data_IF_229056531328
#
_entry.id   IF_229056531328
#
_cell.length_a   1.000
_cell.length_b   1.000
_cell.length_c   1.000
_cell.angle_alpha   90.00
_cell.angle_beta   90.00
_cell.angle_gamma   90.00
#
_symmetry.space_group_name_H-M   'P 1'
#
loop_
_entity.id
_entity.type
_entity.pdbx_description
1 polymer ?
#
# COMPACT_ATOMS: atom_id res chain seq x y z
N UNK A 1 41.49 50.26 -63.52
CA UNK A 1 40.48 50.56 -62.05
C UNK A 1 39.62 49.55 -62.15
N UNK A 2 39.75 48.23 -60.75
CA UNK A 2 39.15 47.33 -61.25
C UNK A 2 37.84 46.99 -60.56
N UNK A 3 37.07 46.25 -60.47
CA UNK A 3 35.62 46.23 -60.25
C UNK A 3 35.03 44.38 -60.29
N UNK A 4 36.13 43.23 -59.50
CA UNK A 4 35.32 42.44 -59.75
C UNK A 4 35.42 42.04 -58.17
N UNK A 5 33.97 42.15 -57.93
CA UNK A 5 34.08 41.91 -56.47
C UNK A 5 32.39 41.94 -56.40
N UNK A 6 30.91 41.23 -57.31
CA UNK A 6 29.88 40.94 -56.90
C UNK A 6 29.41 39.41 -56.75
N UNK A 7 30.82 38.31 -56.88
CA UNK A 7 29.97 36.96 -56.94
C UNK A 7 30.58 36.58 -55.53
N UNK A 8 31.51 37.16 -54.33
CA UNK A 8 32.14 36.75 -53.20
C UNK A 8 30.93 36.55 -52.19
N UNK A 9 29.44 37.13 -52.37
CA UNK A 9 28.61 37.26 -50.69
C UNK A 9 27.54 36.03 -50.84
N UNK A 10 27.52 35.50 -52.38
CA UNK A 10 26.38 34.36 -51.95
C UNK A 10 27.26 32.81 -51.86
N UNK A 11 28.32 32.58 -51.60
CA UNK A 11 29.01 31.90 -51.35
C UNK A 11 29.36 31.66 -49.39
N UNK A 12 29.11 32.30 -48.96
CA UNK A 12 29.39 32.43 -47.48
C UNK A 12 27.71 31.67 -46.81
N UNK A 13 26.86 32.20 -47.48
CA UNK A 13 25.43 31.79 -46.78
C UNK A 13 25.20 29.77 -47.54
N UNK A 14 26.26 28.99 -47.88
CA UNK A 14 26.41 27.80 -47.78
C UNK A 14 27.55 27.19 -46.76
N UNK A 15 27.98 28.04 -45.90
CA UNK A 15 29.02 27.40 -45.06
C UNK A 15 27.77 27.51 -43.37
N UNK A 16 26.75 27.78 -43.49
CA UNK A 16 26.38 27.69 -42.03
C UNK A 16 25.42 25.97 -42.60
N UNK A 17 26.31 25.00 -42.59
CA UNK A 17 25.70 23.70 -42.44
C UNK A 17 24.43 23.62 -42.10
N UNK A 18 23.30 23.03 -42.27
CA UNK A 18 22.16 22.74 -41.75
C UNK A 18 22.45 22.44 -39.70
N UNK A 19 21.81 22.74 -39.06
CA UNK A 19 21.69 22.32 -37.71
C UNK A 19 21.63 20.69 -38.00
N UNK A 20 22.44 19.65 -37.36
CA UNK A 20 22.17 18.40 -37.40
C UNK A 20 21.51 18.43 -36.49
N UNK A 21 20.17 17.85 -36.90
CA UNK A 21 19.14 17.42 -36.60
C UNK A 21 20.02 16.10 -35.19
N UNK A 22 20.59 16.25 -34.33
CA UNK A 22 21.58 15.69 -34.03
C UNK A 22 20.12 14.77 -32.90
N UNK A 23 20.17 13.39 -33.13
CA UNK A 23 19.27 12.43 -32.79
C UNK A 23 19.53 12.34 -31.30
N UNK A 24 18.46 12.66 -30.72
CA UNK A 24 18.13 12.48 -29.39
C UNK A 24 18.82 10.97 -28.98
N UNK A 25 19.72 11.11 -27.70
CA UNK A 25 20.49 9.50 -27.48
C UNK A 25 19.24 8.85 -26.86
N UNK A 26 19.13 7.77 -27.76
CA UNK A 26 17.46 6.51 -27.30
C UNK A 26 18.23 6.29 -25.88
N UNK A 27 17.00 6.79 -24.85
CA UNK A 27 16.82 6.51 -23.47
C UNK A 27 16.43 5.11 -23.29
N UNK A 28 16.66 4.28 -22.33
CA UNK A 28 16.69 3.15 -21.94
C UNK A 28 16.35 2.53 -20.73
N UNK A 29 15.60 1.75 -20.53
CA UNK A 29 14.82 1.35 -19.10
C UNK A 29 14.83 -0.28 -19.00
N UNK A 30 15.41 -1.11 -17.82
CA UNK A 30 15.09 -1.79 -17.75
C UNK A 30 13.98 -2.09 -17.54
N UNK A 31 13.00 -3.29 -18.24
CA UNK A 31 11.19 -3.47 -18.09
C UNK A 31 11.30 -5.14 -17.47
N UNK A 32 9.86 -5.13 -16.80
CA UNK A 32 9.26 -6.41 -15.97
C UNK A 32 7.96 -5.94 -14.64
N UNK A 33 7.73 -7.08 -14.81
CA UNK A 33 6.79 -7.26 -13.51
C UNK A 33 6.89 -8.27 -12.84
N UNK A 34 6.62 -8.87 -11.80
CA UNK A 34 7.17 -9.75 -10.98
C UNK A 34 6.05 -9.76 -9.92
N UNK A 35 5.16 -11.05 -9.74
CA UNK A 35 4.18 -11.48 -8.58
C UNK A 35 4.31 -12.50 -8.34
N UNK A 36 4.87 -12.77 -6.92
CA UNK A 36 5.17 -14.27 -6.08
C UNK A 36 4.59 -14.19 -4.74
N UNK A 37 4.48 -15.49 -4.45
CA UNK A 37 4.49 -15.68 -2.82
C UNK A 37 5.83 -16.17 -2.94
N UNK A 38 6.18 -16.23 -1.83
CA UNK A 38 7.51 -17.01 -1.55
C UNK A 38 7.83 -16.70 0.40
N UNK A 39 8.51 -18.16 0.86
CA UNK A 39 8.83 -18.00 2.06
C UNK A 39 10.40 -17.15 2.97
N UNK A 40 11.23 -16.85 1.50
CA UNK A 40 12.61 -16.33 2.04
C UNK A 40 12.58 -15.64 0.32
N UNK A 41 12.37 -14.21 1.00
CA UNK A 41 12.32 -13.15 -0.68
C UNK A 41 13.77 -12.89 -0.64
N UNK A 42 14.50 -12.74 0.14
CA UNK A 42 16.25 -12.36 0.04
C UNK A 42 17.20 -13.12 -0.75
N UNK A 43 16.58 -14.98 -0.88
CA UNK A 43 17.42 -15.95 -1.39
C UNK A 43 16.35 -16.14 -2.83
N UNK A 44 14.85 -16.19 -2.41
CA UNK A 44 14.06 -16.40 -3.38
C UNK A 44 13.38 -15.32 -4.68
N UNK A 45 13.93 -14.40 -4.35
CA UNK A 45 13.50 -13.30 -5.37
C UNK A 45 14.57 -12.77 -6.23
N UNK A 46 14.84 -13.02 -7.19
CA UNK A 46 15.47 -12.11 -8.32
C UNK A 46 14.75 -11.27 -9.17
N UNK A 47 15.16 -9.87 -9.10
CA UNK A 47 14.74 -8.85 -9.66
C UNK A 47 15.81 -8.41 -10.87
N UNK A 48 16.59 -9.33 -11.31
CA UNK A 48 16.92 -8.87 -13.12
C UNK A 48 16.06 -9.40 -13.83
N UNK A 49 16.66 -8.40 -14.82
CA UNK A 49 15.61 -9.05 -15.90
C UNK A 49 16.75 -7.75 -17.46
N UNK A 50 16.72 -8.79 -18.39
CA UNK A 50 17.33 -8.93 -19.77
C UNK A 50 16.26 -8.05 -20.52
N UNK A 51 15.29 -7.89 -20.13
CA UNK A 51 14.11 -6.92 -21.34
C UNK A 51 14.10 -5.23 -20.77
N UNK A 52 14.58 -4.76 -22.01
CA UNK A 52 14.77 -3.12 -21.81
C UNK A 52 13.77 -2.80 -22.78
N UNK A 53 13.41 -1.21 -22.08
CA UNK A 53 12.30 -0.71 -23.24
C UNK A 53 12.83 0.82 -23.84
N UNK A 54 12.75 1.18 -24.90
CA UNK A 54 13.30 2.36 -25.56
C UNK A 54 11.95 3.29 -24.71
N UNK A 55 12.49 4.27 -24.16
CA UNK A 55 11.29 5.59 -23.50
C UNK A 55 11.38 7.29 -24.29
N UNK A 56 10.12 7.22 -24.30
CA UNK A 56 9.75 8.49 -24.38
C UNK A 56 10.80 9.92 -24.09
N UNK A 57 11.40 11.01 -24.54
CA UNK A 57 11.99 11.92 -24.66
C UNK A 57 11.25 12.69 -23.17
N UNK A 58 12.34 13.29 -22.07
CA UNK A 58 11.69 13.88 -20.74
C UNK A 58 10.95 12.72 -19.92
N UNK A 59 11.34 11.18 -19.91
CA UNK A 59 10.71 10.20 -19.10
C UNK A 59 12.03 9.79 -17.75
N UNK A 60 11.81 9.31 -17.13
CA UNK A 60 12.37 8.35 -16.31
C UNK A 60 11.98 7.07 -16.36
N UNK A 61 13.45 6.38 -16.07
CA UNK A 61 13.36 5.23 -15.36
C UNK A 61 12.90 5.11 -13.95
N UNK A 62 12.07 3.68 -13.60
CA UNK A 62 11.58 3.26 -12.71
C UNK A 62 11.41 2.04 -12.22
N UNK A 63 11.99 1.63 -10.91
CA UNK A 63 11.72 0.74 -10.36
C UNK A 63 11.09 0.53 -8.58
N UNK A 64 10.05 -0.47 -8.82
CA UNK A 64 9.23 -0.12 -7.77
C UNK A 64 8.56 -1.68 -7.38
N UNK A 65 8.41 -1.82 -6.24
CA UNK A 65 8.59 -2.89 -4.62
C UNK A 65 7.19 -3.11 -3.92
N UNK A 66 6.51 -3.83 -3.77
CA UNK A 66 5.60 -4.08 -2.51
C UNK A 66 5.77 -4.93 -1.94
N UNK A 67 6.15 -5.14 -0.50
CA UNK A 67 6.35 -6.58 -0.04
C UNK A 67 5.11 -6.25 1.03
N UNK A 68 4.41 -7.88 1.35
CA UNK A 68 3.69 -7.95 2.10
C UNK A 68 3.67 -9.45 2.96
N UNK A 69 4.31 -9.42 4.29
CA UNK A 69 4.46 -10.57 5.05
C UNK A 69 3.62 -10.89 5.93
N UNK A 70 2.60 -12.08 5.94
CA UNK A 70 2.24 -12.62 6.67
C UNK A 70 2.54 -13.82 7.69
N UNK A 71 2.76 -13.82 8.64
CA UNK A 71 3.45 -15.32 9.02
C UNK A 71 4.66 -15.93 7.87
N UNK A 72 4.50 -17.06 7.59
CA UNK A 72 6.16 -17.63 6.82
C UNK A 72 6.21 -17.54 5.15
N UNK A 73 5.23 -16.61 4.82
CA UNK A 73 5.13 -16.42 3.36
C UNK A 73 5.12 -14.95 3.52
N UNK A 74 5.57 -14.33 2.51
CA UNK A 74 5.78 -12.40 2.07
C UNK A 74 4.93 -12.49 -0.01
N UNK A 75 4.22 -11.98 -0.11
CA UNK A 75 3.95 -11.31 -1.24
C UNK A 75 4.73 -10.51 -1.82
N UNK A 76 5.50 -10.68 -3.16
CA UNK A 76 5.96 -9.53 -3.56
C UNK A 76 5.11 -9.23 -4.45
N UNK A 77 5.39 -7.65 -4.98
CA UNK A 77 5.05 -7.21 -6.61
C UNK A 77 6.02 -6.57 -6.75
N UNK A 78 6.39 -6.25 -7.83
CA UNK A 78 7.47 -5.75 -8.29
C UNK A 78 7.22 -4.87 -9.90
N UNK A 79 8.02 -3.78 -10.00
CA UNK A 79 8.04 -3.71 -11.50
C UNK A 79 8.84 -2.89 -11.73
N UNK A 80 9.43 -2.68 -13.36
CA UNK A 80 10.52 -2.03 -14.00
C UNK A 80 9.72 -1.12 -15.37
N UNK A 81 10.29 0.02 -15.45
CA UNK A 81 9.95 -0.02 -17.08
C UNK A 81 10.21 1.73 -16.99
N UNK A 82 9.87 2.50 -18.15
CA UNK A 82 9.51 3.87 -18.35
C UNK A 82 9.01 4.38 -17.64
N UNK A 83 8.74 5.50 -17.47
CA UNK A 83 7.47 6.80 -16.92
C UNK A 83 7.63 7.97 -17.14
N UNK A 84 6.35 8.72 -17.53
CA UNK A 84 6.65 10.07 -18.16
C UNK A 84 6.54 11.44 -17.27
N UNK A 85 6.04 10.77 -15.72
CA UNK A 85 5.76 11.58 -14.63
C UNK A 85 6.82 11.22 -13.24
N UNK A 86 7.51 12.13 -13.06
CA UNK A 86 8.05 11.77 -11.64
C UNK A 86 9.37 12.82 -10.90
N UNK A 87 10.05 12.72 -10.31
CA UNK A 87 11.46 13.19 -10.05
C UNK A 87 11.91 12.24 -9.20
N UNK A 88 13.15 12.21 -9.68
CA UNK A 88 14.52 11.62 -8.91
C UNK A 88 14.55 11.19 -7.73
N UNK A 89 13.96 10.25 -7.09
CA UNK A 89 13.94 9.83 -5.85
C UNK A 89 14.28 8.97 -5.88
N UNK A 90 14.63 8.15 -4.72
CA UNK A 90 14.12 6.82 -3.57
C UNK A 90 13.58 6.90 -2.71
N UNK A 91 12.65 6.03 -2.41
CA UNK A 91 11.26 6.13 -1.31
C UNK A 91 11.37 4.83 -0.68
N UNK A 92 11.61 4.54 0.57
CA UNK A 92 11.11 3.26 1.34
C UNK A 92 10.61 3.59 2.06
N UNK A 93 9.52 2.74 2.08
CA UNK A 93 8.34 2.76 3.17
C UNK A 93 7.91 1.31 4.34
N UNK A 94 7.95 1.85 5.52
CA UNK A 94 7.48 0.90 6.34
C UNK A 94 6.01 0.99 6.81
N UNK A 95 5.36 0.63 5.58
CA UNK A 95 3.64 0.88 6.42
C UNK A 95 2.83 -0.04 7.32
N UNK A 96 3.76 -1.16 7.71
CA UNK A 96 3.37 -1.91 8.55
C UNK A 96 4.34 -2.29 9.19
N UNK A 97 5.05 -1.83 10.69
CA UNK A 97 5.96 -2.58 11.33
C UNK A 97 5.56 -3.79 11.94
N UNK A 98 6.76 -4.77 12.05
CA UNK A 98 6.47 -5.78 12.73
C UNK A 98 6.19 -5.12 14.54
N UNK A 99 5.68 -6.19 15.54
CA UNK A 99 5.61 -7.24 15.09
C UNK A 99 3.91 -8.19 14.37
N UNK A 100 3.63 -9.32 13.55
CA UNK A 100 2.50 -10.01 12.94
C UNK A 100 2.84 -9.50 11.50
N UNK A 101 2.02 -8.65 10.68
CA UNK A 101 1.82 -8.75 9.24
C UNK A 101 2.72 -7.22 9.07
N UNK A 102 3.71 -7.48 8.29
CA UNK A 102 4.86 -6.72 8.06
C UNK A 102 4.47 -6.10 6.52
N UNK A 103 4.19 -4.65 5.85
CA UNK A 103 4.36 -4.17 4.82
C UNK A 103 5.24 -3.48 4.53
N UNK A 104 6.20 -3.45 3.26
CA UNK A 104 7.08 -2.64 3.17
C UNK A 104 7.23 -2.29 1.62
N UNK A 105 7.18 -0.98 1.66
CA UNK A 105 7.74 -0.40 -0.43
C UNK A 105 8.62 0.51 -0.33
N UNK A 106 9.26 -0.02 -1.80
CA UNK A 106 10.27 0.57 -2.18
C UNK A 106 9.83 1.29 -3.99
N UNK A 107 10.86 2.26 -4.12
CA UNK A 107 10.46 3.30 -5.22
C UNK A 107 11.59 3.91 -5.82
N UNK A 108 12.57 3.72 -6.64
CA UNK A 108 12.97 4.41 -7.41
C UNK A 108 13.48 5.05 -9.03
N UNK A 109 13.36 6.68 -8.72
CA UNK A 109 13.19 6.88 -10.06
C UNK A 109 14.60 7.45 -10.17
N UNK A 110 15.01 7.29 -11.98
CA UNK A 110 16.30 8.01 -11.87
C UNK A 110 16.39 7.91 -13.52
N UNK A 111 17.09 8.88 -13.96
CA UNK A 111 17.18 9.98 -15.37
C UNK A 111 18.28 9.11 -16.40
N UNK A 112 19.24 8.56 -15.69
CA UNK A 112 19.87 7.43 -16.81
C UNK A 112 19.24 6.30 -17.21
N UNK A 113 20.10 6.33 -18.55
CA UNK A 113 19.91 4.74 -19.16
C UNK A 113 19.86 3.66 -18.02
N UNK A 114 19.16 2.70 -18.22
CA UNK A 114 19.25 1.70 -17.33
C UNK A 114 19.71 1.81 -16.21
N UNK A 115 19.56 2.53 -15.82
CA UNK A 115 19.40 3.34 -14.11
C UNK A 115 18.90 1.98 -13.02
N UNK A 116 17.36 1.37 -13.63
CA UNK A 116 16.55 1.05 -12.87
C UNK A 116 17.02 -0.77 -12.58
N UNK A 117 18.33 -0.96 -12.20
CA UNK A 117 19.41 -2.14 -12.19
C UNK A 117 19.13 -2.73 -11.25
N UNK A 118 18.54 -2.64 -9.84
CA UNK A 118 18.68 -3.34 -8.65
C UNK A 118 17.77 -4.89 -8.69
N UNK A 119 19.04 -5.37 -8.28
CA UNK A 119 19.08 -7.07 -8.27
C UNK A 119 18.49 -7.92 -7.43
N UNK A 120 18.27 -7.54 -6.10
CA UNK A 120 18.16 -7.94 -4.81
C UNK A 120 17.04 -7.16 -3.56
N UNK A 121 16.91 -7.76 -2.93
CA UNK A 121 15.99 -6.91 -1.72
C UNK A 121 17.08 -7.04 -0.49
N UNK A 122 18.89 -7.74 -0.35
CA UNK A 122 19.16 -7.70 0.76
C UNK A 122 18.99 -6.41 1.39
N UNK A 123 18.91 -5.17 0.97
CA UNK A 123 19.31 -3.74 1.55
C UNK A 123 17.74 -3.47 2.25
N UNK A 124 16.52 -4.05 1.53
CA UNK A 124 15.21 -3.72 1.60
C UNK A 124 14.39 -4.57 2.69
N UNK A 125 15.09 -5.38 3.15
CA UNK A 125 14.36 -6.31 3.95
C UNK A 125 15.51 -6.60 5.42
N UNK A 126 14.90 -6.00 6.44
CA UNK A 126 16.10 -6.24 7.91
C UNK A 126 14.59 -7.82 8.37
N UNK A 127 15.64 -8.78 7.95
CA UNK A 127 15.48 -9.66 9.02
C UNK A 127 14.96 -9.92 10.39
N UNK A 128 14.16 -9.71 10.74
CA UNK A 128 14.15 -9.37 11.97
C UNK A 128 13.87 -11.01 13.11
N UNK A 129 14.53 -11.33 13.74
CA UNK A 129 14.68 -12.53 14.37
C UNK A 129 13.46 -12.80 15.06
N UNK A 130 13.01 -14.02 14.43
CA UNK A 130 11.76 -14.97 14.97
C UNK A 130 11.65 -14.80 16.66
N UNK A 131 10.57 -13.63 17.00
CA UNK A 131 10.45 -13.40 18.65
C UNK A 131 9.77 -14.58 18.78
N UNK A 132 10.38 -15.19 19.85
CA UNK A 132 9.88 -16.80 20.49
C UNK A 132 8.36 -16.41 20.34
N UNK A 133 7.57 -17.59 19.83
CA UNK A 133 6.41 -17.77 19.75
C UNK A 133 6.27 -17.91 21.99
N UNK A 134 5.49 -16.84 22.49
CA UNK A 134 5.44 -16.46 23.54
C UNK A 134 4.46 -17.91 24.19
N UNK A 135 5.18 -18.55 24.76
CA UNK A 135 3.80 -19.83 25.68
C UNK A 135 2.53 -19.70 26.17
N UNK A 136 2.61 -18.26 26.29
CA UNK A 136 1.15 -17.23 26.96
C UNK A 136 0.50 -16.83 25.33
N UNK A 137 0.41 -17.03 24.11
CA UNK A 137 0.20 -16.11 22.99
C UNK A 137 -1.59 -16.56 23.66
N UNK A 138 -2.28 -15.12 23.60
CA UNK A 138 -3.67 -14.38 24.00
C UNK A 138 -4.80 -14.52 22.88
N UNK A 139 -3.33 -14.25 21.98
CA UNK A 139 -4.43 -14.11 20.25
C UNK A 139 -4.26 -14.77 19.18
N UNK A 140 -4.74 -15.20 18.66
CA UNK A 140 -5.02 -16.46 17.60
C UNK A 140 -5.65 -15.70 16.17
N UNK A 141 -4.65 -15.66 15.35
CA UNK A 141 -4.93 -15.24 14.19
C UNK A 141 -5.33 -16.10 12.68
N UNK A 142 -6.25 -16.41 11.55
CA UNK A 142 -6.07 -17.07 10.76
C UNK A 142 -4.78 -16.37 9.71
N UNK A 143 -4.27 -17.09 9.29
CA UNK A 143 -2.61 -16.29 8.58
C UNK A 143 -2.65 -16.71 7.14
N UNK A 144 -2.63 -16.16 6.21
CA UNK A 144 -1.93 -16.22 4.87
C UNK A 144 -1.85 -14.99 4.68
N UNK A 145 -1.12 -15.00 3.21
CA UNK A 145 -1.42 -14.25 2.23
C UNK A 145 -1.21 -14.79 0.57
N UNK A 146 -1.51 -14.04 0.07
CA UNK A 146 -1.59 -14.71 -1.55
C UNK A 146 -2.19 -13.97 -2.54
N UNK A 147 -1.69 -13.73 -3.92
CA UNK A 147 -2.72 -13.55 -5.02
C UNK A 147 -3.97 -14.45 -5.30
N UNK A 148 -4.67 -13.40 -5.30
CA UNK A 148 -6.10 -13.89 -5.42
C UNK A 148 -6.81 -14.00 -3.98
N UNK A 149 -7.34 -15.26 -3.70
CA UNK A 149 -7.71 -15.63 -2.61
C UNK A 149 -6.82 -16.50 -1.43
N UNK A 150 -7.05 -16.56 -0.15
CA UNK A 150 -6.39 -17.52 0.53
C UNK A 150 -6.89 -18.91 0.81
N UNK A 151 -6.06 -20.35 -0.15
CA UNK A 151 -7.17 -21.50 0.11
C UNK A 151 -7.35 -22.28 1.35
N UNK A 152 -6.14 -21.74 2.29
CA UNK A 152 -6.37 -21.93 3.19
C UNK A 152 -6.01 -20.57 4.95
N UNK A 153 -5.90 -20.47 5.84
CA UNK A 153 -5.70 -19.52 6.86
C UNK A 153 -5.48 -20.32 7.95
N UNK A 154 -4.79 -21.11 8.39
CA UNK A 154 -4.84 -21.59 9.57
C UNK A 154 -4.62 -20.42 10.58
N UNK A 155 -5.37 -20.92 11.93
CA UNK A 155 -4.97 -20.13 13.34
C UNK A 155 -3.71 -20.15 13.98
N UNK A 156 -2.70 -19.64 13.73
CA UNK A 156 -1.13 -19.17 14.44
C UNK A 156 -1.30 -18.22 15.92
N UNK A 157 -0.44 -18.82 16.64
CA UNK A 157 -0.76 -17.62 17.82
C UNK A 157 0.35 -16.82 17.61
N UNK A 158 -0.30 -15.35 18.24
CA UNK A 158 0.50 -14.47 17.45
C UNK A 158 1.41 -13.96 18.41
N UNK A 159 2.86 -13.24 18.16
CA UNK A 159 3.52 -12.73 18.77
C UNK A 159 2.70 -11.28 19.92
N UNK A 160 3.61 -11.28 20.56
CA UNK A 160 3.46 -10.06 21.89
C UNK A 160 3.21 -8.86 21.03
N UNK A 161 2.60 -7.76 21.94
CA UNK A 161 2.18 -6.76 21.34
C UNK A 161 1.47 -6.67 19.95
N UNK A 162 0.49 -7.74 19.61
CA UNK A 162 -0.36 -7.35 18.86
C UNK A 162 -1.35 -7.44 19.43
N UNK A 163 -2.24 -6.34 18.39
CA UNK A 163 -4.00 -6.00 19.46
C UNK A 163 -5.07 -6.30 18.59
N UNK A 164 -4.92 -7.00 17.35
CA UNK A 164 -5.53 -7.59 16.66
C UNK A 164 -5.44 -8.56 15.39
N UNK A 165 -6.55 -8.92 14.95
CA UNK A 165 -6.41 -10.18 13.59
C UNK A 165 -7.02 -9.27 12.72
N UNK A 166 -6.20 -8.87 11.95
CA UNK A 166 -6.11 -8.35 10.23
C UNK A 166 -7.03 -9.29 9.35
N UNK A 167 -8.23 -9.10 8.52
CA UNK A 167 -8.16 -9.52 7.33
C UNK A 167 -8.91 -8.42 6.19
N UNK A 168 -7.98 -8.55 5.53
CA UNK A 168 -8.36 -7.59 4.47
C UNK A 168 -7.91 -8.63 2.71
N UNK A 169 -8.09 -7.11 2.07
CA UNK A 169 -8.18 -7.37 0.72
C UNK A 169 -7.29 -6.17 -0.38
N UNK A 170 -6.38 -6.23 -0.81
CA UNK A 170 -5.67 -5.09 -1.59
C UNK A 170 -5.64 -5.36 -3.28
N UNK A 171 -6.60 -4.55 -3.44
CA UNK A 171 -6.53 -4.16 -5.01
C UNK A 171 -5.55 -3.53 -5.11
N UNK A 172 -4.42 -4.15 -6.44
CA UNK A 172 -3.18 -3.66 -6.91
C UNK A 172 -3.66 -3.69 -8.24
N UNK A 173 -3.15 -2.06 -8.38
CA UNK A 173 -3.24 -1.43 -10.20
C UNK A 173 -2.67 -0.66 -10.40
N UNK A 174 -1.69 -0.84 -11.66
CA UNK A 174 -0.93 0.26 -11.98
C UNK A 174 0.55 0.09 -12.26
N UNK A 175 1.35 0.67 -13.07
CA UNK A 175 2.65 -0.20 -13.54
C UNK A 175 3.09 -1.60 -13.95
N UNK A 176 1.73 -1.57 -14.90
CA UNK A 176 1.51 -3.02 -15.66
C UNK A 176 1.00 -3.96 -14.47
N UNK A 177 1.14 -3.92 -13.42
CA UNK A 177 0.07 -4.52 -12.17
C UNK A 177 -1.14 -4.59 -12.65
N UNK A 178 -1.97 -5.79 -12.23
CA UNK A 178 -3.74 -6.26 -12.38
C UNK A 178 -3.71 -7.14 -11.08
N UNK A 179 -3.97 -6.62 -9.90
CA UNK A 179 -3.85 -8.00 -8.99
C UNK A 179 -4.70 -7.81 -7.76
N UNK A 180 -4.86 -8.59 -7.18
CA UNK A 180 -5.56 -9.07 -5.73
C UNK A 180 -4.99 -9.46 -5.03
N UNK A 181 -4.85 -9.01 -3.65
CA UNK A 181 -3.72 -9.97 -2.53
C UNK A 181 -5.20 -9.95 -1.34
N UNK A 182 -5.18 -11.10 -0.94
CA UNK A 182 -5.54 -11.32 0.43
C UNK A 182 -5.04 -11.67 1.39
N UNK A 183 -4.94 -10.82 2.54
CA UNK A 183 -3.98 -10.89 3.59
C UNK A 183 -4.72 -11.16 4.81
N UNK A 184 -4.49 -11.92 5.71
CA UNK A 184 -4.97 -12.39 6.77
C UNK A 184 -3.41 -12.70 7.98
N UNK A 185 -3.72 -12.30 9.14
CA UNK A 185 -2.29 -12.19 10.79
C UNK A 185 -3.14 -11.35 11.35
N UNK A 186 -1.96 -11.58 12.69
CA UNK A 186 -1.57 -10.56 13.54
C UNK A 186 -1.55 -9.36 13.50
N UNK A 187 -1.68 -7.94 13.95
CA UNK A 187 -1.25 -6.93 13.63
C UNK A 187 -0.90 -6.43 14.83
N UNK A 188 -0.23 -5.48 14.82
CA UNK A 188 -0.14 -4.54 15.45
C UNK A 188 -0.88 -2.75 14.95
N UNK A 189 -1.15 -2.56 13.86
CA UNK A 189 -1.96 -1.34 13.47
C UNK A 189 -3.57 -2.10 13.97
N UNK A 190 -3.90 -0.69 14.24
CA UNK A 190 -5.68 -0.70 14.52
C UNK A 190 -6.17 -0.56 13.13
N UNK A 191 -7.25 -1.20 12.90
CA UNK A 191 -8.04 -1.20 11.92
C UNK A 191 -7.79 -1.44 10.69
N UNK A 192 -8.53 -0.80 9.10
CA UNK A 192 -7.99 -1.19 8.11
C UNK A 192 -7.28 -0.27 7.35
N UNK A 193 -5.54 -0.60 7.79
CA UNK A 193 -4.69 0.72 7.73
C UNK A 193 -2.66 -0.57 7.24
N UNK A 194 -3.15 -1.15 6.71
CA UNK A 194 -2.07 -1.71 6.63
C UNK A 194 -1.17 -0.96 5.81
N UNK A 195 -1.73 -0.67 4.75
CA UNK A 195 -0.76 0.69 4.01
C UNK A 195 -0.52 2.13 4.35
N UNK A 196 -0.87 2.17 5.88
CA UNK A 196 -1.16 3.52 6.47
C UNK A 196 -1.49 4.89 5.91
N UNK A 197 -2.17 4.74 5.08
CA UNK A 197 -2.69 5.74 4.63
C UNK A 197 -2.25 5.67 3.56
N UNK A 198 -0.93 5.41 2.73
CA UNK A 198 -0.29 5.37 1.57
C UNK A 198 -0.06 4.89 0.92
N UNK A 199 -0.64 4.92 0.13
CA UNK A 199 -1.98 4.01 -1.34
C UNK A 199 -1.52 3.89 -2.49
N UNK A 200 -0.03 5.11 -2.57
CA UNK A 200 0.53 4.73 -3.96
C UNK A 200 1.84 4.70 -3.43
N UNK A 201 3.04 3.36 -4.62
CA UNK A 201 4.03 3.12 -3.91
C UNK A 201 4.32 3.01 -6.06
N UNK A 202 5.40 4.23 -6.24
CA UNK A 202 6.07 4.47 -7.34
C UNK A 202 4.75 4.73 -8.43
N UNK A 203 4.54 3.93 -9.38
CA UNK A 203 3.44 3.41 -10.54
C UNK A 203 2.55 2.66 -9.99
N UNK A 204 2.55 2.39 -8.81
CA UNK A 204 1.49 1.63 -7.96
C UNK A 204 0.00 2.12 -7.47
N UNK A 205 -0.45 1.72 -7.80
CA UNK A 205 -1.83 2.15 -6.83
C UNK A 205 -2.38 0.82 -5.95
N UNK A 206 -3.10 1.18 -4.88
CA UNK A 206 -2.89 0.28 -3.77
C UNK A 206 -4.42 0.49 -3.09
N UNK A 207 -5.75 -0.07 -3.08
CA UNK A 207 -6.83 0.02 -2.62
C UNK A 207 -6.87 -1.01 -2.08
N UNK A 208 -7.11 -0.98 -0.22
CA UNK A 208 -6.84 -1.57 0.80
C UNK A 208 -8.73 -1.87 1.22
N UNK A 209 -9.10 -2.79 1.59
CA UNK A 209 -10.30 -3.36 1.77
C UNK A 209 -10.66 -3.93 2.90
N UNK A 210 -11.15 -3.64 4.13
CA UNK A 210 -11.65 -4.68 4.74
C UNK A 210 -12.64 -5.07 5.55
N UNK A 211 -13.33 -6.11 5.70
CA UNK A 211 -14.86 -6.48 6.03
C UNK A 211 -15.14 -5.56 7.54
N UNK A 212 -16.15 -4.90 7.42
CA UNK A 212 -16.48 -4.17 8.26
C UNK A 212 -16.83 -5.22 9.66
N UNK A 213 -15.92 -5.03 10.60
CA UNK A 213 -16.34 -5.51 12.11
C UNK A 213 -16.82 -4.54 12.99
N UNK A 214 -17.91 -4.43 12.94
CA UNK A 214 -18.63 -3.76 14.11
C UNK A 214 -17.91 -3.76 15.37
N UNK A 215 -17.26 -2.47 15.52
CA UNK A 215 -16.77 -2.63 17.01
C UNK A 215 -17.19 -2.79 18.11
N UNK A 216 -17.49 -3.65 18.82
CA UNK A 216 -18.15 -3.70 20.47
C UNK A 216 -19.32 -3.95 20.27
N UNK A 217 -19.96 -5.40 20.29
CA UNK A 217 -20.61 -5.62 21.31
C UNK A 217 -20.27 -5.38 22.30
N UNK A 218 -20.68 -4.68 23.23
CA UNK A 218 -20.55 -5.00 24.86
C UNK A 218 -21.02 -6.30 25.17
N UNK A 219 -19.83 -7.11 25.53
CA UNK A 219 -20.53 -8.64 26.33
C UNK A 219 -21.24 -8.10 27.29
N UNK A 220 -22.73 -8.66 26.70
CA UNK A 220 -23.70 -8.66 27.64
C UNK A 220 -23.11 -9.46 28.66
N UNK A 221 -22.74 -8.85 29.93
CA UNK A 221 -22.83 -9.50 31.29
C UNK A 221 -23.54 -10.22 31.80
N UNK A 222 -24.23 -11.01 31.53
CA UNK A 222 -25.77 -11.57 32.49
C UNK A 222 -25.64 -11.73 33.75
N UNK A 223 -25.32 -10.92 34.15
CA UNK A 223 -25.71 -10.33 35.62
C UNK A 223 -27.18 -10.73 35.73
N UNK A 224 -27.45 -11.95 36.29
CA UNK A 224 -28.93 -12.02 37.00
C UNK A 224 -28.80 -11.14 37.98
N UNK A 225 -29.24 -10.22 38.06
CA UNK A 225 -30.12 -9.21 39.68
C UNK A 225 -31.26 -9.21 38.72
N UNK A 226 -32.29 -9.60 39.31
CA UNK A 226 -33.72 -9.77 39.40
C UNK A 226 -34.00 -8.37 39.50
N UNK A 227 -34.54 -7.46 38.54
CA UNK A 227 -34.75 -6.02 38.28
C UNK A 227 -36.22 -6.35 39.09
N UNK A 228 -37.20 -6.02 39.99
CA UNK A 228 -38.77 -5.99 40.62
C UNK A 228 -38.85 -4.42 39.63
N UNK A 229 -40.19 -4.42 39.19
CA UNK A 229 -40.75 -3.59 38.13
C UNK A 229 -41.30 -3.08 39.29
N UNK A 230 -40.36 -1.09 39.56
CA UNK A 230 -40.74 -0.03 40.57
C UNK A 230 -42.12 0.28 39.44
N UNK A 231 -43.06 -0.56 39.84
CA UNK A 231 -44.59 0.27 39.51
C UNK A 231 -45.03 1.23 41.15
N UNK A 232 -46.21 2.21 40.38
CA UNK A 232 -46.63 2.89 41.40
C UNK A 232 -46.61 4.28 42.03
N UNK A 233 -47.21 5.14 42.03
CA UNK A 233 -46.76 6.56 42.41
C UNK A 233 -46.44 7.60 41.31
N UNK A 234 -47.45 7.96 40.28
CA UNK A 234 -47.70 9.24 40.22
C UNK A 234 -49.38 9.01 39.51
N UNK A 235 -50.14 9.18 40.54
CA UNK A 235 -51.46 9.56 40.91
C UNK A 235 -52.21 10.06 41.80
N UNK A 236 -51.56 11.13 42.54
CA UNK A 236 -52.50 11.65 43.27
C UNK A 236 -52.69 13.72 42.74
N UNK A 237 -51.45 14.06 41.81
CA UNK A 237 -51.31 15.52 41.32
C UNK A 237 -52.39 16.31 40.20
N UNK A 238 -53.44 15.11 39.52
CA UNK A 238 -54.13 15.47 38.45
C UNK A 238 -55.21 15.72 38.94
N UNK A 239 -56.03 14.97 40.15
CA UNK A 239 -57.22 15.19 40.74
C UNK A 239 -57.08 16.31 41.71
N UNK A 240 -56.53 17.04 42.14
CA UNK A 240 -56.83 18.89 42.72
C UNK A 240 -56.56 19.65 42.14
N UNK A 241 -56.23 19.90 40.45
CA UNK A 241 -56.47 20.87 39.56
C UNK A 241 -57.76 21.26 38.80
N UNK A 242 -58.65 20.38 38.68
CA UNK A 242 -59.72 19.69 38.53
C UNK A 242 -61.00 20.37 39.23
N UNK A 243 -60.82 20.28 40.88
CA UNK A 243 -62.07 20.35 41.13
C UNK A 243 -61.95 22.27 42.09
N UNK A 244 -60.48 23.21 41.30
CA UNK A 244 -60.54 24.64 41.93
C UNK A 244 -60.82 25.25 40.45
N UNK A 245 -61.73 24.66 39.51
CA UNK A 245 -62.18 24.89 38.28
C UNK A 245 -63.89 24.88 38.36
N UNK A 246 -64.29 24.76 38.92
CA UNK A 246 -65.85 24.60 39.34
C UNK A 246 -66.80 25.23 40.32
N UNK A 247 -65.55 25.96 41.25
CA UNK A 247 -66.07 27.01 42.38
C UNK A 247 -66.19 28.43 42.27
N UNK A 248 -65.69 28.80 41.11
CA UNK A 248 -65.93 30.54 40.65
C UNK A 248 -66.91 30.49 39.41
N UNK A 249 -68.16 30.13 39.34
CA UNK A 249 -69.22 30.90 38.33
C UNK A 249 -70.48 30.81 39.49
N UNK A 250 -70.48 32.11 39.52
CA UNK A 250 -71.87 32.30 40.44
C UNK A 250 -71.60 33.10 41.50
#
# INVERSE_FOLDING_TARGET
MGTGHVQSLLFLLLLFGAPSLASEPDFYCHKGIWMSIVKDPKRMFNWTTDKVETCDSGSFCQESLLMIKSGAKTAILATKGCISEGTQAITYIQHSPPPGIITVSYSSYCEESLCNSKENLLQLWREEEPQAASTSAHLYCPTCVALGACSNAPSLPCPNDTVQCYQGRLQITGGGINSLLEVKGCTSITGCRLMSGIFTVGPIWVEEVCPYRSVLQPRKIENRAAWLPVYIWRLELALLLLLQLVHCSW
#
